data_IF_644422788798
#
_entry.id   IF_644422788798
#
_cell.length_a   1.000
_cell.length_b   1.000
_cell.length_c   1.000
_cell.angle_alpha   90.00
_cell.angle_beta   90.00
_cell.angle_gamma   90.00
#
_symmetry.space_group_name_H-M   'P 1'
#
loop_
_entity.id
_entity.type
_entity.pdbx_description
1 polymer ?
#
# COMPACT_ATOMS: atom_id res chain seq x y z
N UNK A 1 -5.47 -5.24 -26.55
CA UNK A 1 -4.91 -5.86 -25.89
C UNK A 1 -5.05 -5.41 -24.46
N UNK A 2 -5.35 -6.94 -23.88
CA UNK A 2 -6.56 -6.75 -22.19
C UNK A 2 -5.41 -6.73 -21.10
N UNK A 3 -4.81 -5.20 -20.97
CA UNK A 3 -4.10 -4.92 -20.12
C UNK A 3 -4.40 -4.83 -18.42
N UNK A 4 -5.32 -5.38 -18.12
CA UNK A 4 -5.96 -5.67 -16.26
C UNK A 4 -5.33 -6.57 -15.77
N UNK A 5 -5.04 -7.72 -16.30
CA UNK A 5 -4.95 -9.39 -15.88
C UNK A 5 -3.58 -8.54 -15.25
N UNK A 6 -3.17 -9.52 -13.97
CA UNK A 6 -2.01 -9.53 -13.12
C UNK A 6 -1.22 -10.40 -14.01
N UNK A 7 0.14 -9.85 -14.65
CA UNK A 7 1.19 -10.44 -14.87
C UNK A 7 2.74 -10.49 -14.26
N UNK A 8 3.10 -11.79 -13.65
CA UNK A 8 4.50 -12.17 -13.10
C UNK A 8 4.68 -12.99 -12.68
N UNK A 9 6.03 -13.33 -12.30
CA UNK A 9 7.03 -14.99 -11.90
C UNK A 9 6.45 -15.63 -10.52
N UNK A 10 7.30 -16.26 -10.90
CA UNK A 10 7.31 -17.08 -9.48
C UNK A 10 8.46 -17.85 -8.92
N UNK A 11 9.29 -17.70 -8.02
CA UNK A 11 10.50 -18.18 -7.26
C UNK A 11 11.33 -17.60 -8.26
N UNK A 12 12.33 -18.56 -9.17
CA UNK A 12 13.25 -18.39 -10.08
C UNK A 12 12.47 -17.07 -10.81
N UNK A 13 11.81 -17.36 -11.52
CA UNK A 13 10.94 -16.37 -12.44
C UNK A 13 10.89 -14.88 -12.15
N UNK A 14 10.86 -14.59 -10.76
CA UNK A 14 10.45 -13.49 -10.54
C UNK A 14 9.36 -13.37 -9.56
N UNK A 15 9.64 -12.23 -8.42
CA UNK A 15 8.48 -11.86 -7.88
C UNK A 15 7.67 -10.34 -7.72
N UNK A 16 6.49 -10.32 -7.12
CA UNK A 16 5.48 -9.16 -7.58
C UNK A 16 4.79 -9.21 -8.42
N UNK A 17 3.63 -8.26 -9.04
CA UNK A 17 2.50 -8.44 -10.23
C UNK A 17 3.10 -6.84 -10.90
N UNK A 18 2.66 -6.84 -12.25
CA UNK A 18 2.27 -6.01 -13.10
C UNK A 18 0.92 -5.68 -14.31
N UNK A 19 0.16 -4.76 -14.25
CA UNK A 19 -0.77 -4.67 -14.79
C UNK A 19 -1.98 -4.60 -13.94
N UNK A 20 -2.70 -3.21 -14.60
CA UNK A 20 -3.88 -2.72 -13.57
C UNK A 20 -3.64 -2.21 -12.41
N UNK A 21 -4.38 -2.57 -11.39
CA UNK A 21 -3.96 -1.95 -9.84
C UNK A 21 -3.08 -2.72 -9.30
N UNK A 22 -2.61 -4.16 -9.81
CA UNK A 22 -1.10 -4.89 -9.08
C UNK A 22 0.28 -4.06 -9.32
N UNK A 23 0.27 -3.17 -10.11
CA UNK A 23 1.20 -2.32 -10.28
C UNK A 23 1.35 -0.93 -9.24
N UNK A 24 -0.01 -1.03 -9.05
CA UNK A 24 0.40 0.28 -7.71
C UNK A 24 1.25 0.38 -6.30
N UNK A 25 1.05 -1.93 -6.13
CA UNK A 25 2.54 -1.84 -5.00
C UNK A 25 3.74 -1.96 -5.49
N UNK A 26 4.02 -1.54 -6.37
CA UNK A 26 5.46 -1.19 -6.93
C UNK A 26 5.68 0.07 -7.12
N UNK A 27 4.63 0.92 -8.19
CA UNK A 27 5.15 2.12 -8.93
C UNK A 27 4.40 3.10 -7.66
N UNK A 28 3.72 2.95 -6.20
CA UNK A 28 3.27 3.69 -5.61
C UNK A 28 3.35 3.37 -4.37
N UNK A 29 3.37 4.37 -3.42
CA UNK A 29 3.50 3.87 -1.70
C UNK A 29 2.19 4.04 -1.05
N UNK A 30 2.06 3.32 -0.23
CA UNK A 30 1.06 2.85 0.63
C UNK A 30 1.42 4.40 1.82
N UNK A 31 0.02 5.25 1.76
CA UNK A 31 0.35 5.77 3.27
C UNK A 31 -1.10 6.13 4.00
N UNK A 32 -0.58 5.80 5.59
CA UNK A 32 -2.11 5.92 6.43
C UNK A 32 -1.77 7.38 6.84
N UNK A 33 -2.84 8.00 6.80
CA UNK A 33 -3.45 9.71 7.56
C UNK A 33 -4.25 9.18 8.33
N UNK A 34 -4.04 9.44 9.35
CA UNK A 34 -4.98 9.97 10.34
C UNK A 34 -5.33 11.12 11.06
N UNK A 35 -6.68 11.60 11.14
CA UNK A 35 -6.95 12.95 11.35
C UNK A 35 -7.74 12.78 12.73
N UNK A 36 -7.80 13.38 13.76
CA UNK A 36 -8.71 13.50 14.84
C UNK A 36 -9.27 14.55 14.92
N UNK A 37 -11.11 13.76 14.77
CA UNK A 37 -11.82 14.70 14.24
C UNK A 37 -12.80 16.03 15.42
N UNK A 38 -12.25 14.95 16.37
CA UNK A 38 -12.88 15.65 18.03
C UNK A 38 -11.78 15.66 18.99
N UNK A 39 -12.19 16.43 20.28
CA UNK A 39 -11.43 16.66 21.88
C UNK A 39 -11.26 14.86 22.39
N UNK A 40 -9.91 14.44 21.69
CA UNK A 40 -9.52 13.32 22.38
C UNK A 40 -8.14 13.24 23.37
N UNK A 41 -8.53 12.87 24.85
CA UNK A 41 -7.67 13.10 25.83
C UNK A 41 -5.95 12.66 25.64
N UNK A 42 -5.42 13.28 25.08
CA UNK A 42 -3.94 12.62 24.76
C UNK A 42 -3.12 12.75 26.12
N UNK A 43 -2.80 11.17 26.32
CA UNK A 43 -2.30 10.92 27.38
C UNK A 43 -0.82 11.36 27.55
N UNK A 44 -0.16 12.01 28.99
CA UNK A 44 1.09 12.52 29.01
C UNK A 44 2.23 11.73 29.17
N UNK A 45 3.17 11.80 28.46
CA UNK A 45 4.30 10.76 29.03
C UNK A 45 5.66 11.71 30.16
N UNK A 46 5.72 11.07 31.38
CA UNK A 46 6.11 11.42 32.50
C UNK A 46 5.85 12.56 33.45
N UNK A 47 5.29 12.57 34.78
CA UNK A 47 4.52 13.32 35.55
C UNK A 47 6.12 14.82 35.76
#
# INVERSE_FOLDING_TARGET
RHLPTPFGGVKASGIGRDGGDWSFEFYMEQKHIGFALGQHKIPRLGA
#
